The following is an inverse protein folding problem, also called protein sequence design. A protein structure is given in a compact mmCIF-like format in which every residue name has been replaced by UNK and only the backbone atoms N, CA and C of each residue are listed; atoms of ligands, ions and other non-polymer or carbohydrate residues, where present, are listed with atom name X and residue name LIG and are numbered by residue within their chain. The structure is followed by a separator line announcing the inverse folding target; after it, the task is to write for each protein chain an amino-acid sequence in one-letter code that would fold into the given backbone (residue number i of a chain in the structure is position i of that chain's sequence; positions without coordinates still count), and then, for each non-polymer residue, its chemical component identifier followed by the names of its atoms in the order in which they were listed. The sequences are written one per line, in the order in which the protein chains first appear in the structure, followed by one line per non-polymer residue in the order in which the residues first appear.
data_IF_520237187423
#
_entry.id   IF_520237187423
#
_cell.length_a   1.000
_cell.length_b   1.000
_cell.length_c   1.000
_cell.angle_alpha   90.00
_cell.angle_beta   90.00
_cell.angle_gamma   90.00
#
_symmetry.space_group_name_H-M   'P 1'
#
loop_
_entity.id
_entity.type
_entity.pdbx_description
1 polymer ?
#
# COMPACT_ATOMS: atom_id res chain seq x y z
N UNK A 1 -2.23 17.30 12.76
CA UNK A 1 -0.63 16.72 12.78
C UNK A 1 0.55 17.49 12.94
N UNK A 2 1.02 16.95 13.78
CA UNK A 2 2.68 17.74 14.45
C UNK A 2 3.53 16.99 13.83
N UNK A 3 3.72 15.78 13.34
CA UNK A 3 4.93 15.47 12.04
C UNK A 3 4.54 14.20 11.68
N UNK A 4 5.53 13.84 10.62
CA UNK A 4 5.27 12.67 9.88
C UNK A 4 6.89 12.35 9.67
N UNK A 5 7.12 10.52 9.83
CA UNK A 5 8.33 10.28 9.51
C UNK A 5 8.03 8.76 8.55
N UNK A 6 8.82 9.11 7.41
CA UNK A 6 9.92 10.01 6.60
C UNK A 6 9.05 11.42 6.51
N UNK A 7 9.78 12.00 6.24
CA UNK A 7 9.43 13.59 6.31
C UNK A 7 8.82 13.38 4.89
N UNK A 8 8.02 14.55 4.12
CA UNK A 8 7.99 15.35 3.44
C UNK A 8 9.18 15.89 2.48
N UNK A 9 8.79 14.90 1.09
CA UNK A 9 10.38 14.97 -0.06
C UNK A 9 11.24 13.76 0.31
N UNK A 10 10.97 13.24 1.23
CA UNK A 10 12.50 12.27 1.84
C UNK A 10 12.30 11.30 1.27
N UNK A 11 13.73 11.27 0.94
CA UNK A 11 14.15 9.38 0.07
C UNK A 11 14.32 8.50 1.22
N UNK A 12 13.62 7.60 0.97
CA UNK A 12 13.22 6.27 1.92
C UNK A 12 14.08 5.33 0.63
N UNK A 13 14.19 4.31 1.43
CA UNK A 13 14.98 3.15 1.42
C UNK A 13 13.92 2.17 0.16
N UNK A 14 14.61 0.88 0.00
CA UNK A 14 13.47 0.39 -0.75
C UNK A 14 13.10 -1.14 0.36
N UNK A 15 11.61 -0.78 0.20
CA UNK A 15 11.07 -2.04 1.14
C UNK A 15 10.99 -1.37 2.39
N UNK A 16 10.98 0.24 2.57
CA UNK A 16 10.54 0.64 4.14
C UNK A 16 9.36 -0.17 5.03
N UNK A 17 9.28 -0.70 5.73
CA UNK A 17 8.29 -1.15 6.29
C UNK A 17 7.45 -0.24 7.48
N UNK A 18 7.91 1.11 7.98
CA UNK A 18 6.74 1.57 8.48
C UNK A 18 6.69 2.79 8.32
N UNK A 19 5.83 3.61 8.49
CA UNK A 19 5.35 5.04 8.69
C UNK A 19 4.67 5.51 9.84
N UNK A 20 5.01 6.78 10.39
CA UNK A 20 5.02 7.34 11.58
C UNK A 20 4.53 8.47 11.33
N UNK A 21 3.13 8.75 12.29
CA UNK A 21 2.35 9.96 12.06
C UNK A 21 2.30 10.21 13.88
N UNK A 22 2.54 11.80 13.86
CA UNK A 22 2.64 12.40 15.32
C UNK A 22 1.21 12.94 15.33
N UNK A 23 1.02 13.23 16.14
CA UNK A 23 -0.52 14.43 16.87
C UNK A 23 -0.34 15.23 17.88
N UNK A 24 -0.90 15.92 18.22
CA UNK A 24 -0.75 16.95 19.09
C UNK A 24 -1.62 16.68 20.61
N UNK A 25 -2.39 15.79 19.51
CA UNK A 25 -3.46 15.70 20.84
C UNK A 25 -3.55 14.03 21.37
N UNK A 26 -3.79 13.22 21.84
CA UNK A 26 -4.68 12.13 22.07
C UNK A 26 -4.89 11.20 21.30
N UNK A 27 -5.22 10.28 20.69
CA UNK A 27 -5.87 9.78 19.39
C UNK A 27 -6.59 8.12 19.48
N UNK A 28 -7.32 8.66 18.64
CA UNK A 28 -7.82 6.75 18.29
C UNK A 28 -8.11 6.88 16.67
N UNK A 29 -8.37 5.76 15.94
CA UNK A 29 -8.60 4.89 14.81
C UNK A 29 -9.99 4.48 14.92
N UNK A 30 -10.48 4.76 13.57
CA UNK A 30 -11.97 4.87 12.98
C UNK A 30 -11.86 3.38 11.91
N UNK A 31 -12.83 3.26 11.06
CA UNK A 31 -12.58 2.29 9.79
C UNK A 31 -12.31 3.11 8.68
N UNK A 32 -12.20 4.25 8.57
CA UNK A 32 -11.68 4.64 7.67
C UNK A 32 -9.95 4.14 7.36
N UNK A 33 -9.47 4.87 5.80
CA UNK A 33 -8.61 4.30 5.47
C UNK A 33 -7.51 5.20 5.21
N UNK A 34 -6.03 4.69 5.82
CA UNK A 34 -4.76 5.11 4.65
C UNK A 34 -4.23 4.38 3.97
N UNK A 35 -4.03 4.97 2.73
CA UNK A 35 -4.12 4.77 1.22
C UNK A 35 -2.60 5.07 0.81
N UNK A 36 -1.51 4.28 0.30
CA UNK A 36 -0.46 4.75 -0.38
C UNK A 36 -0.50 4.49 -1.81
N UNK A 37 -0.34 5.48 -2.61
CA UNK A 37 -0.13 5.50 -3.86
C UNK A 37 1.67 5.78 -4.68
N UNK A 38 1.67 4.54 -5.50
CA UNK A 38 3.07 4.93 -6.45
C UNK A 38 2.23 6.08 -7.48
N UNK A 39 3.36 6.87 -7.67
CA UNK A 39 2.97 7.95 -8.72
C UNK A 39 4.11 7.91 -9.82
N UNK A 40 3.31 8.18 -11.17
CA UNK A 40 4.33 8.35 -12.82
C UNK A 40 3.48 9.13 -13.67
N UNK A 41 3.72 10.67 -13.47
CA UNK A 41 3.00 11.91 -14.25
C UNK A 41 1.13 11.53 -13.86
N UNK A 42 0.48 11.23 -15.10
CA UNK A 42 -0.80 11.38 -14.87
C UNK A 42 -1.10 9.60 -14.64
N UNK A 43 -0.43 8.89 -14.01
CA UNK A 43 -0.67 7.25 -13.93
C UNK A 43 -0.47 7.29 -12.15
N UNK A 44 -1.43 6.77 -11.79
CA UNK A 44 -1.91 6.45 -9.82
C UNK A 44 -1.79 5.28 -9.85
N UNK A 45 -1.25 4.66 -9.19
CA UNK A 45 -1.46 3.00 -8.96
C UNK A 45 -1.40 2.83 -7.27
N UNK A 46 -2.84 2.29 -6.44
CA UNK A 46 -2.83 1.84 -5.34
C UNK A 46 -1.88 1.01 -5.63
N UNK A 47 -1.09 0.97 -3.89
CA UNK A 47 -0.04 0.09 -3.42
C UNK A 47 -0.33 -0.80 -2.32
N UNK A 48 -1.13 -0.06 -1.34
CA UNK A 48 -1.82 -0.08 -0.66
C UNK A 48 -2.46 0.35 0.52
N UNK A 49 -3.79 -0.24 0.59
CA UNK A 49 -5.01 0.49 1.57
C UNK A 49 -5.06 -0.45 2.92
N UNK A 50 -5.04 0.37 4.01
CA UNK A 50 -5.51 -0.09 5.09
C UNK A 50 -6.41 0.29 5.89
N UNK A 51 -7.42 -0.05 6.55
CA UNK A 51 -7.77 0.59 7.47
C UNK A 51 -7.75 0.68 8.95
N UNK A 52 -8.36 1.49 9.63
CA UNK A 52 -8.12 1.87 10.88
C UNK A 52 -8.51 0.61 11.88
N UNK A 53 -9.03 0.03 10.99
CA UNK A 53 -9.65 -1.41 12.01
C UNK A 53 -8.70 -2.88 11.96
N UNK A 54 -7.90 -2.65 11.26
CA UNK A 54 -6.62 -3.69 11.18
C UNK A 54 -5.88 -4.00 11.59
N UNK A 55 -5.92 -3.78 12.94
CA UNK A 55 -5.17 -3.79 14.30
C UNK A 55 -3.50 -4.22 14.05
N UNK A 56 -4.03 -5.42 13.15
CA UNK A 56 -2.44 -6.71 12.94
C UNK A 56 -1.34 -5.44 12.29
N UNK A 57 -1.98 -3.82 11.16
CA UNK A 57 -1.19 -3.41 11.06
C UNK A 57 -0.22 -1.68 11.44
N UNK A 58 -1.02 -1.54 12.84
CA UNK A 58 -1.10 -0.28 13.26
C UNK A 58 -0.23 -0.66 14.64
N UNK A 59 0.58 -0.06 15.54
CA UNK A 59 1.25 0.11 16.94
C UNK A 59 0.28 1.92 17.24
N UNK A 60 -0.33 1.56 18.42
CA UNK A 60 -1.24 2.87 18.67
C UNK A 60 -0.45 3.41 19.83
N UNK A 61 0.18 4.59 20.11
CA UNK A 61 0.55 4.99 21.34
C UNK A 61 -0.28 6.06 21.71
N UNK A 62 -0.17 6.82 22.57
CA UNK A 62 -1.28 8.39 23.20
C UNK A 62 -1.54 9.28 21.84
N UNK A 63 -0.08 9.36 21.46
CA UNK A 63 -0.78 10.56 20.36
C UNK A 63 -0.15 10.14 18.63
N UNK A 64 0.80 9.17 18.68
CA UNK A 64 1.23 8.67 17.71
C UNK A 64 1.06 7.33 17.12
N UNK A 65 0.67 7.21 16.28
CA UNK A 65 0.18 5.87 14.82
C UNK A 65 1.36 5.83 14.19
N UNK A 66 1.99 4.50 14.26
CA UNK A 66 2.97 3.50 13.73
C UNK A 66 2.31 2.57 12.84
N UNK A 67 2.49 3.05 11.44
CA UNK A 67 1.98 1.96 10.23
C UNK A 67 2.67 1.03 9.99
N UNK A 68 2.70 -0.54 10.32
CA UNK A 68 3.09 -1.44 9.23
C UNK A 68 2.75 -1.41 8.18
N UNK A 69 3.89 -1.57 6.91
CA UNK A 69 3.61 -1.24 5.78
C UNK A 69 4.42 -2.73 5.12
N UNK A 70 3.90 -2.93 3.98
CA UNK A 70 3.89 -4.28 3.26
C UNK A 70 5.55 -4.16 2.53
N UNK A 71 6.13 -5.30 2.46
CA UNK A 71 7.86 -4.92 2.02
C UNK A 71 7.57 -4.58 0.00
N UNK A 72 6.33 -5.03 -0.12
CA UNK A 72 6.00 -4.96 -1.80
C UNK A 72 5.58 -3.70 -2.04
N UNK A 73 5.22 -2.60 -0.57
CA UNK A 73 4.75 -1.05 -0.99
C UNK A 73 5.78 -0.53 -1.89
N UNK A 74 6.47 -0.19 -1.25
CA UNK A 74 7.58 0.67 -1.47
C UNK A 74 8.83 0.29 -2.34
N UNK A 75 8.59 -0.41 -3.71
CA UNK A 75 9.61 -1.41 -3.76
C UNK A 75 10.24 -1.22 -5.67
N UNK A 76 9.51 0.07 -6.19
CA UNK A 76 9.85 0.34 -7.47
C UNK A 76 10.98 1.68 -6.74
N UNK A 77 12.53 1.05 -7.59
CA UNK A 77 13.64 2.15 -7.12
C UNK A 77 13.07 3.80 -8.17
N UNK A 78 13.77 5.01 -7.65
CA UNK A 78 13.45 6.04 -7.78
C UNK A 78 11.98 6.58 -8.38
N UNK A 79 11.31 5.92 -7.37
CA UNK A 79 9.45 6.15 -7.95
C UNK A 79 9.04 7.11 -6.66
N UNK A 80 7.67 7.47 -6.82
CA UNK A 80 7.33 9.14 -5.87
C UNK A 80 6.16 7.85 -5.26
N UNK A 81 5.95 8.41 -4.41
CA UNK A 81 4.61 7.87 -3.51
C UNK A 81 3.97 8.77 -2.66
N UNK A 82 2.61 8.17 -2.97
CA UNK A 82 2.00 9.51 -1.89
C UNK A 82 1.09 9.08 -1.02
N UNK A 83 1.41 9.47 0.09
CA UNK A 83 0.00 9.15 1.57
C UNK A 83 -1.00 9.70 1.62
N UNK A 84 -1.71 8.78 1.63
CA UNK A 84 -3.64 9.67 2.00
C UNK A 84 -3.86 9.47 3.18
N UNK A 85 -4.66 10.04 3.76
CA UNK A 85 -5.04 9.67 5.10
C UNK A 85 -6.51 10.13 4.76
N UNK A 86 -8.09 9.10 5.26
CA UNK A 86 -9.38 9.31 4.66
C UNK A 86 -9.60 10.45 6.14
N UNK A 87 -10.57 11.63 5.64
CA UNK A 87 -11.31 11.92 6.41
C UNK A 87 -11.74 11.19 6.94
N UNK A 88 -11.26 11.32 8.78
CA UNK A 88 -12.00 10.90 10.10
C UNK A 88 -11.06 9.84 10.08
N UNK A 89 -10.12 9.06 9.70
CA UNK A 89 -9.31 8.27 9.93
C UNK A 89 -8.81 7.99 11.22
N UNK A 90 -8.52 9.62 11.92
CA UNK A 90 -8.05 9.36 13.23
C UNK A 90 -8.91 10.39 14.31
N UNK A 91 -9.81 10.12 14.97
CA UNK A 91 -10.47 10.67 16.00
C UNK A 91 -9.37 11.05 16.90
N UNK A 92 -9.90 12.59 17.35
CA UNK A 92 -9.18 12.98 18.91
C UNK A 92 -9.98 12.07 20.02
N UNK A 93 -9.41 11.75 21.21
CA UNK A 93 -9.26 9.93 22.11
C UNK A 93 -10.59 11.19 22.79
N UNK A 94 -10.36 12.13 23.68
CA UNK A 94 -11.17 12.94 24.36
C UNK A 94 -12.28 13.13 24.50
N UNK A 95 -12.78 14.13 22.82
CA UNK A 95 -13.90 14.84 22.84
C UNK A 95 -14.73 13.89 21.45
N UNK A 96 -14.20 13.13 20.95
CA UNK A 96 -14.17 12.01 19.51
C UNK A 96 -14.78 12.89 18.49
N UNK A 97 -13.93 13.76 18.53
CA UNK A 97 -14.07 14.48 16.96
C UNK A 97 -12.56 14.02 16.01
N UNK A 98 -13.58 14.11 14.58
CA UNK A 98 -12.69 13.38 13.43
C UNK A 98 -11.15 14.50 13.85
N UNK A 99 -10.26 13.99 13.02
CA UNK A 99 -8.68 14.93 12.63
C UNK A 99 -8.51 15.16 11.61
N UNK A 100 -8.73 16.35 10.76
CA UNK A 100 -8.77 16.50 9.58
C UNK A 100 -7.90 15.94 8.45
N UNK A 101 -8.24 15.01 6.95
CA UNK A 101 -7.63 14.31 6.23
C UNK A 101 -6.57 14.65 5.87
N UNK A 102 -5.26 13.80 5.47
CA UNK A 102 -3.85 14.14 5.13
C UNK A 102 -4.39 13.71 3.40
N UNK A 103 -3.78 14.92 2.65
CA UNK A 103 -4.29 14.61 0.93
C UNK A 103 -3.17 14.06 0.51
N UNK A 104 -3.46 13.38 -0.70
CA UNK A 104 -1.89 12.15 -0.98
C UNK A 104 -0.82 13.27 -1.94
N UNK A 105 -1.13 14.68 -1.93
CA UNK A 105 -0.43 15.25 -2.27
C UNK A 105 0.30 16.18 -1.09
N UNK A 106 -0.07 16.11 0.17
CA UNK A 106 0.71 16.60 1.22
C UNK A 106 1.56 15.89 1.44
N UNK A 107 1.75 14.56 1.38
CA UNK A 107 2.72 13.46 2.04
C UNK A 107 3.63 12.58 1.05
N UNK A 108 4.70 13.11 0.17
CA UNK A 108 5.03 12.54 -0.70
C UNK A 108 6.74 11.84 -0.29
N UNK A 109 7.27 10.72 -0.42
CA UNK A 109 8.34 10.13 -0.48
C UNK A 109 8.83 9.88 -1.96
N UNK A 110 10.10 9.42 -1.36
CA UNK A 110 10.47 9.04 -2.59
C UNK A 110 11.59 7.75 -2.15
N UNK A 111 11.43 7.02 -3.57
CA UNK A 111 12.29 5.64 -2.88
C UNK A 111 13.92 5.92 -4.28
N UNK A 112 14.82 5.52 -2.94
CA UNK A 112 15.81 5.46 -3.27
C UNK A 112 16.91 5.13 -4.80
N UNK A 113 17.41 5.44 -5.59
CA UNK A 113 18.12 4.76 -6.51
C UNK A 113 18.51 3.52 -6.32
N UNK A 114 18.37 2.12 -7.01
CA UNK A 114 18.47 1.04 -6.78
C UNK A 114 19.06 -0.03 -8.06
N UNK A 115 20.55 -0.16 -8.07
CA UNK A 115 20.93 -1.14 -9.37
C UNK A 115 20.71 -2.20 -9.34
N UNK A 116 20.03 -2.94 -10.12
CA UNK A 116 18.72 -4.13 -9.90
C UNK A 116 20.45 -5.39 -9.64
N UNK A 117 19.60 -6.09 -8.70
CA UNK A 117 20.58 -7.25 -8.55
C UNK A 117 19.57 -8.42 -8.65
N UNK A 118 20.14 -9.22 -9.97
CA UNK A 118 18.53 -10.39 -10.55
C UNK A 118 18.47 -10.84 -9.08
N UNK A 119 16.87 -11.05 -9.00
CA UNK A 119 16.47 -11.68 -8.03
C UNK A 119 15.89 -13.20 -8.59
N UNK A 120 15.72 -14.21 -7.85
CA UNK A 120 15.79 -15.57 -8.21
C UNK A 120 14.47 -15.81 -8.73
N UNK A 121 13.67 -16.79 -9.68
CA UNK A 121 12.70 -17.41 -9.80
C UNK A 121 11.98 -17.65 -8.74
N UNK A 122 10.50 -17.28 -8.07
CA UNK A 122 9.57 -17.59 -7.13
C UNK A 122 8.43 -18.05 -7.84
N UNK A 123 8.00 -19.04 -6.82
CA UNK A 123 6.15 -19.74 -7.47
C UNK A 123 5.51 -19.20 -5.78
N UNK A 124 4.13 -18.63 -6.26
CA UNK A 124 3.52 -18.75 -5.33
C UNK A 124 1.71 -19.16 -5.72
N UNK A 125 0.50 -19.11 -4.83
CA UNK A 125 -0.47 -19.99 -5.05
C UNK A 125 -1.43 -18.56 -4.74
N UNK A 126 -2.14 -17.72 -5.32
CA UNK A 126 -3.42 -17.52 -5.08
C UNK A 126 -4.92 -18.04 -5.30
N UNK A 127 -5.30 -18.00 -4.49
CA UNK A 127 -6.70 -18.35 -4.00
C UNK A 127 -7.79 -17.39 -4.22
N UNK A 128 -8.92 -17.93 -4.89
CA UNK A 128 -10.09 -16.90 -5.30
C UNK A 128 -11.12 -16.88 -4.57
N UNK A 129 -11.89 -15.99 -3.78
CA UNK A 129 -12.67 -15.99 -3.80
C UNK A 129 -13.89 -16.44 -4.21
N UNK A 130 -15.09 -16.90 -3.37
CA UNK A 130 -16.62 -17.45 -4.46
C UNK A 130 -16.57 -16.89 -5.70
N UNK A 131 -17.11 -15.34 -5.40
CA UNK A 131 -17.22 -14.94 -6.62
C UNK A 131 -16.21 -14.72 -7.90
N UNK A 132 -14.93 -14.43 -7.26
CA UNK A 132 -13.70 -14.38 -8.28
C UNK A 132 -14.03 -16.05 -8.94
N UNK A 133 -13.81 -17.23 -8.35
CA UNK A 133 -13.83 -18.58 -8.77
C UNK A 133 -15.38 -18.25 -10.21
N UNK A 134 -16.30 -17.80 -9.95
CA UNK A 134 -17.27 -18.04 -11.07
C UNK A 134 -16.90 -17.19 -12.27
N UNK A 135 -16.30 -16.02 -11.97
CA UNK A 135 -15.55 -15.31 -13.36
C UNK A 135 -14.67 -15.77 -13.75
N UNK A 136 -13.56 -16.51 -12.82
CA UNK A 136 -12.76 -17.07 -13.57
C UNK A 136 -13.13 -17.78 -14.68
N UNK A 137 -13.91 -18.64 -14.09
CA UNK A 137 -14.87 -19.97 -15.29
C UNK A 137 -15.73 -19.16 -16.21
N UNK A 138 -16.42 -19.05 -15.92
CA UNK A 138 -16.85 -17.91 -16.87
C UNK A 138 -15.61 -16.76 -18.32
N UNK A 139 -15.00 -16.48 -18.03
CA UNK A 139 -14.08 -15.75 -18.49
C UNK A 139 -12.52 -15.94 -18.25
N UNK A 140 -12.68 -17.25 -18.37
CA UNK A 140 -11.08 -17.96 -18.28
C UNK A 140 -9.84 -17.13 -18.64
N UNK A 141 -9.41 -16.87 -19.47
CA UNK A 141 -8.39 -15.96 -20.58
C UNK A 141 -8.36 -14.40 -20.12
N UNK A 142 -9.01 -13.84 -20.51
CA UNK A 142 -9.23 -12.06 -19.70
C UNK A 142 -9.16 -12.18 -18.24
N UNK A 143 -9.83 -13.26 -17.42
CA UNK A 143 -9.35 -12.86 -16.09
C UNK A 143 -8.12 -13.64 -15.81
N UNK A 144 -7.44 -14.61 -16.33
CA UNK A 144 -5.57 -14.64 -16.21
C UNK A 144 -5.25 -13.49 -16.71
N UNK A 145 -5.43 -12.87 -17.76
CA UNK A 145 -4.74 -12.07 -18.83
C UNK A 145 -4.69 -10.35 -17.80
N UNK A 146 -5.56 -10.02 -17.68
CA UNK A 146 -5.85 -9.28 -16.17
C UNK A 146 -5.19 -9.28 -14.82
N UNK A 147 -5.15 -10.38 -14.54
CA UNK A 147 -4.76 -11.36 -13.50
C UNK A 147 -3.09 -11.08 -13.43
N UNK A 148 -2.30 -11.45 -14.22
CA UNK A 148 -0.87 -10.99 -14.54
C UNK A 148 -0.68 -9.95 -15.07
N UNK A 149 -1.60 -9.13 -15.58
CA UNK A 149 -1.07 -7.76 -15.95
C UNK A 149 -0.94 -6.88 -13.84
N UNK A 150 -2.11 -7.46 -13.59
CA UNK A 150 -2.09 -6.28 -12.21
C UNK A 150 -1.01 -6.72 -11.27
N UNK A 151 -0.57 -8.17 -11.30
CA UNK A 151 0.39 -8.98 -10.69
C UNK A 151 1.74 -8.26 -11.02
N UNK A 152 1.89 -8.39 -12.13
CA UNK A 152 3.28 -7.05 -12.82
C UNK A 152 3.49 -5.95 -12.42
N UNK A 153 2.16 -5.03 -12.25
CA UNK A 153 2.42 -3.83 -11.44
C UNK A 153 2.23 -4.19 -10.03
N UNK A 154 2.23 -4.84 -9.83
CA UNK A 154 2.18 -5.09 -7.88
C UNK A 154 4.09 -5.47 -7.62
N UNK A 155 4.27 -6.58 -8.01
CA UNK A 155 5.37 -6.90 -8.13
C UNK A 155 6.60 -6.10 -9.05
N UNK A 156 6.16 -5.48 -9.11
CA UNK A 156 7.20 -4.18 -10.48
C UNK A 156 7.77 -5.14 -11.31
N UNK A 157 7.17 -6.30 -12.04
CA UNK A 157 7.80 -7.40 -12.68
C UNK A 157 7.76 -7.20 -13.97
N UNK A 158 8.65 -7.58 -14.90
CA UNK A 158 7.86 -7.98 -16.59
C UNK A 158 6.85 -8.52 -16.66
N UNK A 159 5.81 -8.16 -17.44
CA UNK A 159 4.72 -9.10 -17.42
C UNK A 159 4.61 -10.48 -18.31
N UNK A 160 6.09 -10.31 -18.86
CA UNK A 160 6.18 -11.56 -19.98
C UNK A 160 6.83 -12.69 -18.86
N UNK A 161 7.56 -12.25 -17.86
CA UNK A 161 8.48 -13.40 -16.93
C UNK A 161 7.07 -13.95 -15.97
N UNK A 162 5.84 -13.69 -15.88
CA UNK A 162 4.91 -14.05 -14.98
C UNK A 162 4.58 -15.82 -15.74
N UNK A 163 4.33 -16.35 -15.35
CA UNK A 163 3.75 -17.58 -16.13
C UNK A 163 2.53 -17.97 -15.07
N UNK A 164 1.62 -18.37 -15.37
CA UNK A 164 0.53 -19.29 -14.63
C UNK A 164 0.55 -20.44 -14.72
N UNK A 165 0.46 -21.63 -14.05
CA UNK A 165 0.07 -22.92 -13.82
C UNK A 165 -1.41 -23.51 -13.75
N UNK A 166 -2.11 -23.86 -14.47
CA UNK A 166 -3.27 -23.86 -13.79
C UNK A 166 -3.22 -25.64 -12.99
N UNK A 167 -3.68 -25.34 -11.89
CA UNK A 167 -3.25 -26.95 -10.85
C UNK A 167 -4.70 -27.77 -10.66
N UNK A 168 -5.68 -27.57 -11.74
CA UNK A 168 -6.45 -28.47 -11.92
C UNK A 168 -6.18 -29.96 -12.29
N UNK A 169 -5.84 -30.44 -11.36
CA UNK A 169 -5.25 -31.76 -11.09
C UNK A 169 -6.47 -32.79 -10.32
#
# INVERSE_FOLDING_TARGET
ISSVNPKYGETITLGRNTLEINYEVPISLSIRNITIYQVNGTNILMRQTTSGKASEFFIIEQNKITLKVLPSTFNVPSAEYHISIDPNFVMQKEINEPIDRLQHSSWVVITEAFEDTYAESFTGSIRLIPEGTKLFYQFKKEFIDQLLQEISLILPVDRDRLKIKDHQQ
#
